data_IF_221975101485
#
_entry.id   IF_221975101485
#
_cell.length_a   1.000
_cell.length_b   1.000
_cell.length_c   1.000
_cell.angle_alpha   90.00
_cell.angle_beta   90.00
_cell.angle_gamma   90.00
#
_symmetry.space_group_name_H-M   'P 1'
#
loop_
_entity.id
_entity.type
_entity.pdbx_description
1 polymer ?
#
# COMPACT_ATOMS: atom_id res chain seq x y z
N UNK A 1 0.87 8.09 9.18
CA UNK A 1 1.08 7.13 7.94
C UNK A 1 0.77 5.69 8.25
N UNK A 2 0.16 5.10 7.13
CA UNK A 2 -0.90 4.42 6.51
C UNK A 2 -0.30 2.61 7.15
N UNK A 3 0.99 2.59 6.98
CA UNK A 3 1.22 1.47 6.94
C UNK A 3 1.80 0.92 7.62
N UNK A 4 2.20 -0.12 8.34
CA UNK A 4 2.92 -0.70 10.10
C UNK A 4 4.08 -0.48 10.38
N UNK A 5 4.83 0.51 10.02
CA UNK A 5 6.89 1.08 9.86
C UNK A 5 7.39 0.03 10.42
N UNK A 6 7.23 -0.98 11.76
CA UNK A 6 8.05 -1.88 12.00
C UNK A 6 7.75 -3.51 11.66
N UNK A 7 6.65 -3.67 10.72
CA UNK A 7 6.45 -4.52 9.86
C UNK A 7 6.61 -4.76 8.27
N UNK A 8 7.17 -3.48 7.94
CA UNK A 8 7.65 -2.81 7.12
C UNK A 8 9.02 -3.09 6.60
N UNK A 9 9.60 -2.39 8.05
CA UNK A 9 11.08 -3.03 8.03
C UNK A 9 11.38 -4.38 8.11
N UNK A 10 10.55 -4.81 9.05
CA UNK A 10 11.04 -6.66 9.12
C UNK A 10 11.07 -7.31 7.68
N UNK A 11 9.57 -6.93 6.72
CA UNK A 11 9.92 -6.96 5.30
C UNK A 11 11.19 -7.42 4.57
N UNK A 12 11.67 -5.97 4.70
CA UNK A 12 12.29 -5.50 3.84
C UNK A 12 13.97 -5.91 4.09
N UNK A 13 14.11 -6.19 5.50
CA UNK A 13 15.10 -6.90 5.76
C UNK A 13 15.18 -8.60 5.36
N UNK A 14 13.95 -8.97 5.00
CA UNK A 14 13.80 -10.67 4.64
C UNK A 14 14.52 -10.60 3.52
N UNK A 15 14.06 -9.31 2.75
CA UNK A 15 14.78 -9.61 1.10
C UNK A 15 15.95 -8.99 1.12
N UNK A 16 16.87 -9.16 1.97
CA UNK A 16 18.16 -8.75 1.98
C UNK A 16 18.58 -7.66 1.85
N UNK A 17 17.94 -6.65 2.22
CA UNK A 17 18.09 -5.20 2.01
C UNK A 17 18.06 -4.64 3.15
N UNK A 18 19.22 -4.07 4.07
CA UNK A 18 19.53 -3.13 5.90
C UNK A 18 19.36 -2.04 5.54
N UNK A 19 19.51 -1.07 4.92
CA UNK A 19 18.46 0.03 4.98
C UNK A 19 17.85 0.75 4.20
N UNK A 20 16.84 1.56 4.56
CA UNK A 20 15.69 2.15 4.39
C UNK A 20 15.95 3.74 4.67
N UNK A 21 15.85 4.16 3.15
CA UNK A 21 15.88 5.81 2.87
C UNK A 21 14.45 6.67 3.51
N UNK A 22 14.95 8.14 4.60
CA UNK A 22 14.35 8.77 4.93
C UNK A 22 12.85 9.07 4.01
N UNK A 23 12.79 9.11 2.98
CA UNK A 23 11.90 9.31 2.35
C UNK A 23 11.40 8.24 1.72
N UNK A 24 11.45 6.85 2.11
CA UNK A 24 10.93 5.58 1.72
C UNK A 24 9.63 5.39 2.11
N UNK A 25 9.08 5.73 3.45
CA UNK A 25 7.69 5.30 3.98
C UNK A 25 6.51 6.71 3.96
N UNK A 26 7.26 7.85 3.52
CA UNK A 26 6.10 8.47 2.40
C UNK A 26 6.15 8.23 1.43
N UNK A 27 7.18 7.84 0.79
CA UNK A 27 6.63 7.36 -0.81
C UNK A 27 5.73 6.15 -1.08
N UNK A 28 5.74 5.42 0.03
CA UNK A 28 5.32 4.09 0.46
C UNK A 28 3.66 4.70 0.93
N UNK A 29 3.72 5.23 1.60
CA UNK A 29 2.39 5.99 1.79
C UNK A 29 1.29 6.37 1.07
N UNK A 30 2.20 6.93 -0.37
CA UNK A 30 1.41 7.83 -1.48
C UNK A 30 1.12 6.29 -1.94
N UNK A 31 1.44 5.38 -2.34
CA UNK A 31 1.33 4.34 -3.18
C UNK A 31 0.19 3.51 -2.94
N UNK A 32 0.35 3.51 -1.79
CA UNK A 32 -0.75 2.70 -0.78
C UNK A 32 -2.01 3.28 -1.32
N UNK A 33 -2.22 4.97 -0.76
CA UNK A 33 -3.10 5.33 -0.92
C UNK A 33 -4.09 5.63 -2.22
N UNK A 34 -2.67 5.87 -3.10
CA UNK A 34 -3.31 5.51 -5.04
C UNK A 34 -3.32 3.96 -5.43
N UNK A 35 -2.92 2.71 -4.59
CA UNK A 35 -3.76 1.69 -4.66
C UNK A 35 -5.36 1.57 -4.09
N UNK A 36 -5.32 2.37 -2.78
CA UNK A 36 -7.07 1.95 -2.11
C UNK A 36 -8.18 2.99 -3.54
N UNK A 37 -7.38 4.01 -3.41
CA UNK A 37 -7.95 5.01 -4.34
C UNK A 37 -8.26 4.05 -5.91
N UNK A 38 -7.84 3.86 -6.34
CA UNK A 38 -8.06 2.96 -7.61
C UNK A 38 -9.19 1.84 -7.52
N UNK A 39 -8.69 0.71 -6.16
CA UNK A 39 -9.51 0.01 -5.97
C UNK A 39 -10.75 0.64 -5.74
N UNK A 40 -11.07 1.46 -5.00
CA UNK A 40 -12.55 2.18 -4.81
C UNK A 40 -13.07 2.41 -6.33
N UNK A 41 -12.29 3.07 -6.88
CA UNK A 41 -12.95 3.44 -8.31
C UNK A 41 -13.54 2.32 -9.39
N UNK A 42 -12.29 1.19 -9.19
CA UNK A 42 -12.93 0.31 -9.83
C UNK A 42 -14.42 -0.46 -9.52
N UNK A 43 -14.70 -0.61 -7.42
CA UNK A 43 -15.95 -1.14 -7.07
C UNK A 43 -16.98 -0.36 -7.23
N UNK A 44 -16.70 1.04 -7.45
CA UNK A 44 -18.09 1.95 -8.00
C UNK A 44 -17.77 1.64 -9.15
N UNK A 45 -17.19 1.68 -10.19
CA UNK A 45 -17.82 1.36 -11.82
C UNK A 45 -18.26 -0.09 -11.89
N UNK A 46 -18.10 -0.69 -11.61
CA UNK A 46 -19.19 -2.04 -11.21
C UNK A 46 -20.09 -2.38 -10.20
N UNK A 47 -20.46 -0.97 -9.88
CA UNK A 47 -21.69 -0.53 -9.25
C UNK A 47 -21.86 -1.53 -7.71
N UNK A 48 -20.91 -1.56 -7.11
CA UNK A 48 -20.50 -2.49 -5.91
C UNK A 48 -20.35 -0.95 -4.68
N UNK A 49 -20.23 -1.46 -3.71
CA UNK A 49 -20.28 -1.02 -2.16
C UNK A 49 -19.33 -1.65 -1.55
N UNK A 50 -18.72 -2.85 -1.95
CA UNK A 50 -17.50 -3.32 -1.11
C UNK A 50 -16.44 -3.30 -2.29
N UNK A 51 -14.95 -2.89 -1.37
CA UNK A 51 -13.88 -3.03 -2.34
C UNK A 51 -13.18 -4.51 -1.99
N UNK A 52 -12.70 -5.44 -3.34
CA UNK A 52 -12.32 -6.25 -3.33
C UNK A 52 -10.98 -6.63 -3.55
N UNK A 53 -10.78 -8.11 -3.46
CA UNK A 53 -8.95 -8.21 -3.61
C UNK A 53 -8.81 -8.01 -4.91
N UNK A 54 -9.80 -8.37 -5.78
CA UNK A 54 -9.98 -8.14 -7.53
C UNK A 54 -9.84 -6.96 -8.10
N UNK A 55 -10.06 -6.12 -7.17
CA UNK A 55 -10.01 -4.61 -7.14
C UNK A 55 -8.79 -3.88 -7.69
N UNK A 56 -7.41 -4.62 -6.33
CA UNK A 56 -6.50 -3.93 -6.56
C UNK A 56 -5.51 -4.35 -8.10
#
# INVERSE_FOLDING_TARGET
MIAAKTQIKFMIKQNGVQNISNDFMEALDRKIELLVKDACERAVKNARRTVMARDL
#
